data_IF_451425158603
#
_entry.id   IF_451425158603
#
_cell.length_a   1.000
_cell.length_b   1.000
_cell.length_c   1.000
_cell.angle_alpha   90.00
_cell.angle_beta   90.00
_cell.angle_gamma   90.00
#
_symmetry.space_group_name_H-M   'P 1'
#
loop_
_entity.id
_entity.type
_entity.pdbx_description
1 polymer ?
#
# COMPACT_ATOMS: atom_id res chain seq x y z
N UNK A 1 14.91 -4.82 21.35
CA UNK A 1 14.35 -3.56 20.02
C UNK A 1 15.11 -3.67 18.93
N UNK A 2 15.20 -4.01 17.79
CA UNK A 2 15.85 -3.76 16.34
C UNK A 2 15.20 -2.75 15.45
N UNK A 3 16.00 -2.37 14.59
CA UNK A 3 15.45 -0.94 14.08
C UNK A 3 16.29 -1.12 12.61
N UNK A 4 15.19 -1.22 11.67
CA UNK A 4 15.77 -1.34 10.18
C UNK A 4 15.72 0.10 9.92
N UNK A 5 16.49 0.46 8.94
CA UNK A 5 16.78 2.24 8.45
C UNK A 5 17.26 1.84 6.89
N UNK A 6 15.92 2.00 5.91
CA UNK A 6 16.32 2.60 4.77
C UNK A 6 16.28 3.94 4.39
N UNK A 7 18.12 4.52 4.30
CA UNK A 7 17.67 5.58 3.73
C UNK A 7 17.36 6.07 2.10
N UNK A 8 17.42 5.08 0.79
CA UNK A 8 17.01 5.45 -0.01
C UNK A 8 15.69 5.48 -0.02
N UNK A 9 14.72 5.11 0.17
CA UNK A 9 13.35 5.91 0.23
C UNK A 9 12.79 7.03 0.51
N UNK A 10 13.86 8.29 0.42
CA UNK A 10 13.16 9.49 0.96
C UNK A 10 14.23 10.80 0.70
N UNK A 11 13.56 11.78 -0.25
CA UNK A 11 14.56 12.90 -0.86
C UNK A 11 14.12 13.75 0.13
N UNK A 12 14.58 14.01 1.74
CA UNK A 12 14.48 14.75 2.35
C UNK A 12 15.82 15.79 2.21
N UNK A 13 15.49 17.09 1.70
CA UNK A 13 17.44 17.49 1.86
C UNK A 13 17.06 18.70 2.92
N UNK A 14 15.81 18.54 4.21
CA UNK A 14 15.67 19.66 5.03
C UNK A 14 15.01 19.12 6.74
N UNK A 15 14.91 17.73 6.58
CA UNK A 15 14.76 16.94 7.89
C UNK A 15 16.32 16.35 8.50
N UNK A 16 16.01 16.75 10.09
CA UNK A 16 16.76 16.08 10.91
C UNK A 16 16.54 14.36 10.34
N UNK A 17 18.31 14.05 10.45
CA UNK A 17 18.43 12.58 10.20
C UNK A 17 18.08 11.58 11.30
N UNK A 18 16.92 10.78 10.84
CA UNK A 18 15.78 10.06 11.73
C UNK A 18 16.91 8.89 12.46
N UNK A 19 18.08 8.74 12.37
CA UNK A 19 18.74 7.70 12.66
C UNK A 19 19.94 8.55 13.71
N UNK A 20 19.83 9.93 14.07
CA UNK A 20 20.28 10.61 15.43
C UNK A 20 19.15 11.02 15.91
N UNK A 21 17.90 10.99 15.78
CA UNK A 21 16.71 11.33 16.48
C UNK A 21 16.50 9.84 17.36
N UNK A 22 16.40 8.79 16.83
CA UNK A 22 16.23 7.10 16.82
C UNK A 22 17.31 7.09 17.80
N UNK A 23 18.85 7.61 17.94
CA UNK A 23 19.60 7.06 18.48
C UNK A 23 20.38 7.76 20.00
N UNK A 24 19.41 9.14 19.44
CA UNK A 24 19.11 9.76 21.25
C UNK A 24 17.80 9.37 22.29
N UNK A 25 17.02 9.23 21.58
CA UNK A 25 15.68 9.04 22.00
C UNK A 25 15.49 7.67 22.49
N UNK A 26 16.28 6.36 21.75
CA UNK A 26 16.18 5.11 21.74
C UNK A 26 17.68 4.09 21.94
N UNK A 27 18.94 4.59 23.07
CA UNK A 27 19.90 4.32 23.23
C UNK A 27 19.80 2.65 23.58
N UNK A 28 18.95 1.97 23.58
CA UNK A 28 19.16 0.55 23.86
C UNK A 28 18.89 0.12 22.44
N UNK A 29 18.52 0.71 21.48
CA UNK A 29 17.53 0.09 20.25
C UNK A 29 19.33 -0.35 19.27
N UNK A 30 18.72 -1.53 18.83
CA UNK A 30 20.07 -2.01 17.64
C UNK A 30 19.52 -1.41 16.41
N UNK A 31 19.65 -0.49 16.34
CA UNK A 31 19.65 0.51 14.47
C UNK A 31 20.76 0.13 13.75
N UNK A 32 19.69 -1.07 12.26
CA UNK A 32 20.75 -1.24 11.38
C UNK A 32 20.35 -0.06 10.30
N UNK A 33 21.53 0.30 9.70
CA UNK A 33 20.80 0.74 8.12
C UNK A 33 21.57 -0.06 7.19
N UNK A 34 20.55 -0.01 6.45
CA UNK A 34 20.93 -0.61 5.27
C UNK A 34 21.97 -0.46 4.42
N UNK A 35 23.01 -0.94 4.00
CA UNK A 35 23.58 -0.66 2.65
C UNK A 35 23.08 -0.69 0.88
N UNK A 36 23.38 -0.38 0.65
CA UNK A 36 23.06 -0.35 -0.76
C UNK A 36 22.73 -1.80 -1.68
N UNK A 37 21.55 -1.87 -1.99
CA UNK A 37 21.29 -3.44 -2.74
C UNK A 37 20.64 -4.39 -1.66
N UNK A 38 20.81 -4.16 -0.06
CA UNK A 38 20.10 -5.15 1.11
C UNK A 38 18.88 -5.15 1.17
N UNK A 39 18.43 -6.29 0.82
CA UNK A 39 16.81 -6.56 1.32
C UNK A 39 16.41 -6.53 2.77
N UNK A 40 15.53 -5.40 3.51
CA UNK A 40 15.36 -5.14 4.45
C UNK A 40 14.37 -6.63 4.78
N UNK A 41 14.29 -7.36 4.40
CA UNK A 41 13.70 -8.30 4.84
C UNK A 41 14.48 -9.35 5.11
N UNK A 42 15.68 -9.85 4.84
CA UNK A 42 16.61 -10.53 4.88
C UNK A 42 17.28 -9.76 6.40
N UNK A 43 17.64 -8.45 6.63
CA UNK A 43 17.93 -8.29 7.80
C UNK A 43 17.20 -8.25 9.06
N UNK A 44 15.97 -8.29 8.39
CA UNK A 44 14.79 -8.49 10.09
C UNK A 44 14.68 -10.07 9.79
N UNK A 45 15.27 -10.96 9.09
CA UNK A 45 14.65 -12.20 9.24
C UNK A 45 16.37 -12.82 9.64
N UNK A 46 17.03 -12.25 10.06
CA UNK A 46 18.57 -12.04 10.51
C UNK A 46 18.42 -11.82 11.90
N UNK A 47 17.92 -10.49 12.49
CA UNK A 47 17.57 -9.80 13.51
C UNK A 47 16.87 -11.53 14.57
N UNK A 48 15.83 -11.47 14.09
CA UNK A 48 14.59 -12.40 14.57
C UNK A 48 14.87 -13.56 14.67
N UNK A 49 16.19 -14.30 14.32
CA UNK A 49 16.55 -15.76 14.33
C UNK A 49 17.53 -15.55 15.23
N UNK A 50 18.13 -14.28 15.57
CA UNK A 50 19.17 -14.46 16.48
C UNK A 50 19.61 -15.20 18.16
N UNK A 51 20.02 -15.22 18.59
CA UNK A 51 19.80 -16.21 19.96
C UNK A 51 19.63 -15.31 21.17
N UNK A 52 19.77 -13.80 21.45
CA UNK A 52 18.94 -12.92 21.48
C UNK A 52 17.91 -11.68 21.11
N UNK A 53 17.09 -12.71 20.20
CA UNK A 53 15.85 -12.15 19.21
C UNK A 53 15.31 -10.48 20.10
N UNK A 54 15.06 -9.53 19.40
CA UNK A 54 14.15 -8.21 19.77
C UNK A 54 13.29 -8.41 19.92
N UNK A 55 12.24 -8.15 21.10
CA UNK A 55 11.02 -8.20 21.64
C UNK A 55 10.15 -6.98 20.64
N UNK A 56 10.74 -6.23 19.89
CA UNK A 56 10.13 -5.45 18.72
C UNK A 56 10.92 -4.97 17.92
N UNK A 57 10.16 -5.45 16.67
CA UNK A 57 10.98 -4.47 15.16
C UNK A 57 10.56 -3.26 15.28
N UNK A 58 11.45 -2.23 14.69
CA UNK A 58 11.31 -1.45 13.89
C UNK A 58 11.66 -1.31 12.83
N UNK A 59 11.22 -0.44 11.79
CA UNK A 59 11.38 0.39 10.53
C UNK A 59 11.33 1.49 10.24
N UNK A 60 12.61 2.22 9.82
CA UNK A 60 12.55 3.80 9.32
C UNK A 60 12.18 3.80 7.71
N UNK A 61 11.62 3.86 7.22
CA UNK A 61 12.01 3.83 5.65
C UNK A 61 10.36 4.11 4.79
N UNK A 62 10.10 4.06 3.39
CA UNK A 62 9.12 3.87 3.01
C UNK A 62 8.34 2.89 3.07
N UNK A 63 6.61 2.99 2.45
CA UNK A 63 5.57 2.19 2.05
C UNK A 63 6.21 0.25 2.50
N UNK A 64 6.69 0.07 1.34
CA UNK A 64 7.70 -0.71 0.62
C UNK A 64 8.51 -1.80 1.73
N UNK A 65 9.36 -1.02 2.28
CA UNK A 65 10.57 -1.30 3.49
C UNK A 65 9.42 -1.26 4.79
N UNK A 66 8.37 -0.89 4.95
CA UNK A 66 7.54 -0.59 5.80
C UNK A 66 7.06 -2.20 5.75
N UNK A 67 6.46 -2.50 4.38
CA UNK A 67 5.59 -3.59 4.51
C UNK A 67 6.26 -5.35 4.76
N UNK A 68 7.41 -4.62 4.32
CA UNK A 68 8.68 -5.76 3.80
C UNK A 68 8.59 -6.54 5.57
N UNK A 69 9.33 -5.52 6.34
CA UNK A 69 9.54 -5.81 7.38
C UNK A 69 8.32 -6.27 8.66
N UNK A 70 7.13 -5.31 8.66
CA UNK A 70 5.84 -5.88 8.87
C UNK A 70 5.41 -7.48 8.46
N UNK A 71 5.92 -7.78 7.36
CA UNK A 71 5.69 -9.29 6.73
C UNK A 71 6.51 -9.78 7.94
N UNK A 72 7.75 -10.00 8.82
CA UNK A 72 8.53 -10.83 9.47
C UNK A 72 8.44 -10.30 10.85
N UNK A 73 7.94 -9.52 11.22
CA UNK A 73 7.19 -8.76 12.89
C UNK A 73 5.91 -9.43 12.66
N UNK A 74 5.27 -10.16 12.01
CA UNK A 74 3.99 -10.57 12.07
C UNK A 74 4.47 -12.02 12.15
N UNK A 75 5.19 -12.65 11.04
CA UNK A 75 5.58 -14.28 11.02
C UNK A 75 6.55 -14.13 12.26
N UNK A 76 7.06 -13.44 13.22
CA UNK A 76 8.15 -13.67 14.66
C UNK A 76 6.85 -13.44 15.49
N UNK A 77 5.57 -13.19 15.37
CA UNK A 77 4.70 -12.74 16.33
C UNK A 77 5.24 -11.71 17.40
N UNK A 78 5.61 -10.27 16.88
CA UNK A 78 6.73 -9.40 17.23
C UNK A 78 5.41 -8.12 17.02
N UNK A 79 5.63 -7.03 18.19
CA UNK A 79 4.95 -5.44 17.61
C UNK A 79 6.18 -5.00 17.02
N UNK A 80 5.33 -4.31 16.30
CA UNK A 80 5.94 -3.49 15.11
C UNK A 80 6.17 -1.51 15.35
N UNK A 81 7.36 -1.13 15.46
CA UNK A 81 7.59 0.21 15.41
C UNK A 81 7.50 0.91 13.83
N UNK A 82 6.77 1.80 13.43
CA UNK A 82 6.76 2.46 12.07
C UNK A 82 7.08 3.89 11.90
N UNK A 83 8.44 4.28 12.12
CA UNK A 83 8.79 5.19 12.05
C UNK A 83 8.90 5.90 10.29
N UNK A 84 8.51 6.82 9.92
CA UNK A 84 8.12 7.68 8.96
C UNK A 84 9.89 8.08 8.13
N UNK A 85 9.77 7.49 6.93
CA UNK A 85 11.74 7.72 6.47
C UNK A 85 11.53 7.85 4.83
N UNK A 86 10.21 7.78 4.48
CA UNK A 86 9.30 7.88 3.06
C UNK A 86 8.70 9.14 2.53
N UNK A 87 8.71 9.05 1.13
CA UNK A 87 8.03 9.91 1.04
C UNK A 87 6.46 10.47 1.22
N UNK A 88 5.70 9.13 0.97
CA UNK A 88 4.20 9.13 1.15
C UNK A 88 3.86 8.88 2.51
N UNK A 89 4.54 7.82 3.67
CA UNK A 89 4.11 7.30 4.53
C UNK A 89 2.76 6.56 5.03
N UNK A 90 1.96 6.21 3.61
CA UNK A 90 0.72 5.74 3.97
C UNK A 90 0.38 4.61 5.31
N UNK A 91 1.21 3.97 5.58
CA UNK A 91 0.88 3.20 6.55
C UNK A 91 1.11 4.00 7.87
N UNK A 92 1.68 4.45 8.10
CA UNK A 92 2.22 5.28 9.28
C UNK A 92 1.57 6.30 9.26
N UNK A 93 0.91 7.27 8.76
CA UNK A 93 0.35 8.18 8.87
C UNK A 93 -1.21 7.51 9.29
N UNK A 94 -1.54 5.92 8.26
CA UNK A 94 -2.53 5.60 9.37
C UNK A 94 -2.43 4.78 10.26
N UNK A 95 -1.37 4.64 10.87
CA UNK A 95 -1.43 4.16 12.33
C UNK A 95 -0.79 5.08 13.39
N UNK A 96 -0.81 6.78 12.37
CA UNK A 96 -1.02 7.56 13.30
C UNK A 96 0.49 8.59 13.68
N UNK A 97 1.42 7.55 13.10
CA UNK A 97 2.91 7.77 13.46
C UNK A 97 3.28 8.57 12.43
N UNK A 98 2.93 10.14 12.36
CA UNK A 98 2.80 11.29 10.98
C UNK A 98 4.43 11.92 11.00
N UNK A 99 5.35 11.47 12.16
CA UNK A 99 6.82 12.14 12.81
C UNK A 99 7.20 11.03 13.63
N UNK A 100 8.88 10.89 13.56
CA UNK A 100 9.51 10.11 14.01
C UNK A 100 9.25 10.12 15.59
N UNK A 101 9.37 11.18 16.23
CA UNK A 101 8.63 11.51 17.64
C UNK A 101 7.47 11.33 18.19
N UNK A 102 6.27 11.44 17.44
CA UNK A 102 5.29 10.47 17.72
C UNK A 102 5.43 9.26 17.45
N UNK A 103 5.94 8.51 16.71
CA UNK A 103 6.15 7.15 16.78
C UNK A 103 6.83 6.31 17.82
N UNK A 104 8.00 7.24 17.92
CA UNK A 104 9.14 6.98 19.64
C UNK A 104 8.10 7.12 20.92
N UNK A 105 7.30 8.04 20.98
CA UNK A 105 6.32 8.34 22.51
C UNK A 105 5.22 7.12 22.12
N UNK A 106 4.65 6.84 21.26
CA UNK A 106 3.48 6.12 21.19
C UNK A 106 4.60 4.43 21.54
N UNK A 107 5.76 3.91 21.45
CA UNK A 107 6.54 3.17 21.90
C UNK A 107 6.91 3.60 23.14
N UNK A 108 7.67 4.28 23.93
CA UNK A 108 7.91 4.40 25.57
C UNK A 108 6.61 4.47 26.00
N UNK A 109 5.50 5.01 25.87
CA UNK A 109 4.10 4.50 27.02
C UNK A 109 3.48 3.29 26.33
N UNK A 110 4.11 2.56 25.39
CA UNK A 110 3.21 1.26 25.35
C UNK A 110 1.92 1.12 24.72
N UNK A 111 1.90 2.37 24.15
CA UNK A 111 0.60 2.75 23.31
C UNK A 111 0.25 2.08 22.11
N UNK A 112 -0.93 1.13 21.41
CA UNK A 112 -0.88 0.45 20.16
C UNK A 112 -2.01 -0.31 19.57
N UNK A 113 -2.50 -0.81 18.81
CA UNK A 113 -3.10 -1.06 18.24
C UNK A 113 -2.72 -2.51 17.21
N UNK A 114 -3.95 -3.43 17.37
CA UNK A 114 -3.94 -4.58 16.54
C UNK A 114 -4.72 -4.22 15.27
N UNK A 115 -3.48 -4.18 14.13
CA UNK A 115 -4.10 -4.15 13.04
C UNK A 115 -4.25 -5.30 11.95
N UNK A 116 -5.22 -5.20 11.20
CA UNK A 116 -5.70 -5.99 10.13
C UNK A 116 -4.91 -6.15 8.71
N UNK A 117 -4.45 -7.20 8.04
CA UNK A 117 -3.41 -6.81 6.81
C UNK A 117 -3.78 -7.51 5.73
N UNK A 118 -3.85 -7.59 5.09
CA UNK A 118 -4.26 -8.53 3.66
C UNK A 118 -3.42 -9.20 3.42
N UNK A 119 -3.66 -10.30 2.82
CA UNK A 119 -2.63 -11.56 2.40
C UNK A 119 -2.80 -11.58 0.77
N UNK A 120 -1.56 -11.12 0.08
CA UNK A 120 -2.03 -11.68 -1.34
C UNK A 120 -1.20 -12.89 -1.57
N UNK A 121 -1.84 -13.72 -2.25
CA UNK A 121 -1.17 -15.25 -2.86
C UNK A 121 -1.39 -15.37 -4.33
N UNK A 122 -0.02 -15.52 -4.90
CA UNK A 122 -0.18 -15.95 -6.71
C UNK A 122 -0.07 -17.39 -6.96
N UNK A 123 -0.99 -18.09 -7.16
CA UNK A 123 -0.93 -19.20 -7.01
C UNK A 123 -1.13 -20.53 -5.74
N UNK A 124 0.14 -21.22 -5.34
CA UNK A 124 0.69 -21.85 -4.22
C UNK A 124 1.67 -20.77 -3.88
N UNK A 125 2.20 -19.83 -3.97
CA UNK A 125 3.56 -19.43 -3.39
C UNK A 125 3.17 -18.49 -1.94
N UNK A 126 4.09 -18.53 -1.38
CA UNK A 126 3.57 -17.98 -0.01
C UNK A 126 3.29 -16.16 0.12
N UNK A 127 2.50 -16.42 1.27
CA UNK A 127 1.53 -15.38 1.12
C UNK A 127 2.51 -13.94 0.89
N UNK A 128 2.00 -12.91 0.62
CA UNK A 128 2.42 -11.50 0.60
C UNK A 128 1.89 -10.24 1.32
N UNK A 129 2.52 -10.28 2.87
CA UNK A 129 1.58 -9.15 3.60
C UNK A 129 1.75 -7.69 2.87
N UNK A 130 0.18 -7.05 2.43
CA UNK A 130 -0.31 -6.08 2.39
C UNK A 130 -0.99 -4.98 3.10
N UNK A 131 -0.37 -4.16 3.54
CA UNK A 131 -0.64 -3.07 4.92
C UNK A 131 -1.91 -2.20 3.98
N UNK A 132 -1.52 -1.33 2.93
CA UNK A 132 -2.31 -0.68 2.33
C UNK A 132 -3.03 -0.68 1.35
N UNK A 133 -2.35 -1.55 -0.07
CA UNK A 133 -3.73 -2.02 -1.10
C UNK A 133 -2.66 -2.73 -2.13
N UNK A 134 -3.43 -3.58 -2.86
CA UNK A 134 -3.01 -4.37 -4.10
C UNK A 134 -3.83 -3.66 -4.73
N UNK A 135 -3.01 -3.24 -6.45
CA UNK A 135 -4.07 -3.09 -7.47
C UNK A 135 -3.68 -3.75 -8.54
N UNK A 136 -4.37 -3.49 -9.78
CA UNK A 136 -3.53 -3.88 -11.41
C UNK A 136 -4.44 -3.14 -12.02
N UNK A 137 -3.99 -2.84 -13.31
CA UNK A 137 -4.24 -2.41 -14.19
C UNK A 137 -3.78 -0.38 -14.04
N UNK A 138 -3.92 0.52 -14.23
CA UNK A 138 -3.41 1.60 -14.41
C UNK A 138 -3.74 3.27 -12.92
N UNK A 139 -3.74 1.92 -11.92
CA UNK A 139 -4.22 2.81 -10.14
C UNK A 139 -2.59 3.03 -9.93
N UNK A 140 -1.33 2.04 -10.12
CA UNK A 140 -0.42 2.24 -9.16
C UNK A 140 0.30 3.44 -10.10
N UNK A 141 0.15 3.44 -11.81
CA UNK A 141 0.89 4.83 -12.77
C UNK A 141 0.11 6.04 -12.33
N UNK A 142 -1.14 5.87 -11.99
CA UNK A 142 -1.68 7.36 -11.88
C UNK A 142 -1.43 7.51 -10.31
N UNK A 143 -1.45 6.83 -9.42
CA UNK A 143 -1.18 7.62 -8.20
C UNK A 143 0.13 8.17 -8.57
N UNK A 144 1.49 7.10 -8.63
CA UNK A 144 2.64 8.29 -9.12
C UNK A 144 2.77 9.38 -10.05
N UNK A 145 1.87 9.42 -11.11
CA UNK A 145 2.35 10.70 -11.98
C UNK A 145 1.16 11.98 -11.53
N UNK A 146 0.21 11.41 -10.62
CA UNK A 146 -0.22 11.79 -9.66
C UNK A 146 -0.01 12.95 -9.20
N UNK A 147 1.35 12.42 -8.07
CA UNK A 147 2.13 13.18 -7.22
C UNK A 147 3.03 14.12 -7.93
N UNK A 148 3.83 13.30 -9.24
CA UNK A 148 4.26 14.83 -9.78
C UNK A 148 3.49 15.84 -10.21
N UNK A 149 2.03 15.53 -11.15
CA UNK A 149 1.91 16.70 -11.52
C UNK A 149 0.77 17.43 -10.71
N UNK A 150 0.20 16.97 -9.27
CA UNK A 150 -0.33 18.12 -8.35
C UNK A 150 0.90 19.07 -8.23
N UNK A 151 1.61 18.76 -7.38
CA UNK A 151 2.69 19.68 -6.86
C UNK A 151 3.12 20.73 -8.41
N UNK A 152 2.67 21.17 -9.43
CA UNK A 152 2.84 22.19 -10.61
C UNK A 152 1.76 22.47 -10.83
N UNK A 153 0.59 21.80 -11.08
CA UNK A 153 -0.60 22.39 -11.36
C UNK A 153 -2.02 22.46 -10.35
N UNK A 154 -1.88 21.83 -9.38
CA UNK A 154 -2.72 21.33 -8.38
C UNK A 154 -3.53 20.81 -8.25
N UNK A 155 -3.77 20.30 -6.97
CA UNK A 155 -4.76 19.64 -6.94
C UNK A 155 -5.55 18.52 -8.09
N UNK A 156 -6.09 19.25 -8.68
CA UNK A 156 -7.65 18.93 -9.26
C UNK A 156 -7.15 18.34 -10.81
N UNK A 157 -6.21 19.46 -11.40
CA UNK A 157 -6.01 20.11 -12.68
C UNK A 157 -4.57 18.55 -12.74
N UNK A 158 -4.03 18.62 -11.57
CA UNK A 158 -2.71 17.73 -11.59
C UNK A 158 -3.28 15.96 -11.78
N UNK A 159 -4.46 16.00 -10.68
CA UNK A 159 -5.12 14.47 -10.90
C UNK A 159 -5.78 14.29 -12.36
N UNK A 160 -6.12 15.36 -13.08
CA UNK A 160 -6.74 15.05 -14.43
C UNK A 160 -5.93 14.27 -15.20
N UNK A 161 -4.63 15.46 -15.41
CA UNK A 161 -4.02 15.42 -16.51
C UNK A 161 -3.06 14.15 -16.16
N UNK A 162 -3.08 13.73 -15.32
CA UNK A 162 -2.20 12.50 -14.64
C UNK A 162 -2.90 11.29 -15.26
N UNK A 163 -4.53 11.32 -14.89
CA UNK A 163 -5.28 9.78 -15.25
C UNK A 163 -5.44 10.29 -16.95
N UNK A 164 -5.82 11.29 -17.54
CA UNK A 164 -5.56 11.23 -18.61
C UNK A 164 -4.85 10.82 -19.67
N UNK A 165 -2.91 11.35 -19.02
CA UNK A 165 -1.92 10.72 -19.42
C UNK A 165 -1.71 9.10 -19.41
N UNK A 166 -2.08 8.60 -18.11
CA UNK A 166 -1.87 7.51 -17.81
C UNK A 166 -2.67 6.54 -19.02
N UNK A 167 -4.50 6.70 -19.00
CA UNK A 167 -5.01 6.08 -19.29
C UNK A 167 -5.08 6.06 -21.35
N UNK A 168 -4.13 6.80 -21.97
CA UNK A 168 -4.08 7.36 -22.81
C UNK A 168 -3.03 6.02 -23.53
N UNK A 169 -2.09 6.00 -22.64
CA UNK A 169 -0.92 4.77 -22.99
C UNK A 169 -1.05 3.07 -22.57
N UNK A 170 -2.05 3.27 -21.56
CA UNK A 170 -2.66 2.00 -20.89
C UNK A 170 -3.89 0.96 -21.67
N UNK A 171 -3.85 -0.11 -21.85
CA UNK A 171 -4.63 -0.89 -22.36
C UNK A 171 -5.92 -1.31 -20.88
N UNK A 172 -7.20 -1.75 -21.17
CA UNK A 172 -7.64 -2.34 -20.40
C UNK A 172 -7.58 -3.56 -19.96
N UNK A 173 -7.09 -4.23 -18.40
CA UNK A 173 -7.15 -5.27 -18.30
C UNK A 173 -8.54 -6.48 -17.92
N UNK A 174 -8.64 -7.93 -18.81
CA UNK A 174 -9.09 -9.01 -18.56
C UNK A 174 -9.20 -9.14 -17.39
N UNK A 175 -10.49 -9.29 -16.57
CA UNK A 175 -10.21 -10.39 -15.06
C UNK A 175 -11.46 -11.08 -15.25
N UNK A 176 -11.19 -11.74 -14.25
CA UNK A 176 -11.92 -13.13 -13.47
C UNK A 176 -12.30 -12.43 -12.17
N UNK A 177 -13.45 -11.93 -11.91
CA UNK A 177 -13.33 -11.58 -10.13
C UNK A 177 -14.73 -12.79 -9.71
N UNK A 178 -14.35 -13.37 -8.54
CA UNK A 178 -14.84 -14.71 -7.84
C UNK A 178 -15.59 -15.08 -9.24
N UNK A 179 -15.13 -15.52 -10.10
CA UNK A 179 -15.93 -16.50 -11.35
C UNK A 179 -16.64 -15.85 -12.41
N UNK A 180 -16.51 -14.09 -12.38
CA UNK A 180 -17.39 -12.85 -12.98
C UNK A 180 -16.24 -13.01 -14.15
N UNK A 181 -16.53 -12.75 -15.48
CA UNK A 181 -15.74 -11.67 -16.27
C UNK A 181 -15.88 -10.36 -16.83
N UNK A 182 -14.76 -9.56 -16.24
CA UNK A 182 -14.42 -7.93 -15.92
C UNK A 182 -13.33 -7.50 -17.17
N UNK A 183 -14.30 -6.50 -17.74
CA UNK A 183 -12.75 -6.09 -17.89
C UNK A 183 -12.79 -4.58 -17.84
N UNK A 184 -12.05 -4.30 -16.98
CA UNK A 184 -11.16 -3.00 -16.30
C UNK A 184 -10.16 -2.18 -16.45
N UNK A 185 -10.64 -0.82 -16.34
CA UNK A 185 -8.57 0.11 -16.02
C UNK A 185 -8.16 -0.18 -15.16
N UNK A 186 -8.92 -0.53 -14.17
CA UNK A 186 -8.22 -0.83 -12.76
C UNK A 186 -9.23 -1.37 -11.81
N UNK A 187 -8.45 -2.89 -11.16
CA UNK A 187 -8.94 -3.30 -9.86
C UNK A 187 -8.22 -3.16 -8.48
N UNK A 188 -8.65 -1.90 -7.73
CA UNK A 188 -7.84 -1.68 -5.98
C UNK A 188 -8.67 -2.54 -5.34
N UNK A 189 -7.85 -2.74 -4.41
CA UNK A 189 -8.36 -3.89 -3.28
C UNK A 189 -7.15 -3.02 -1.89
N UNK A 190 -7.83 -2.44 -1.15
CA UNK A 190 -7.18 -1.66 0.17
C UNK A 190 -7.57 -2.43 1.59
N UNK A 191 -6.40 -3.12 2.10
CA UNK A 191 -6.59 -3.58 3.61
C UNK A 191 -7.19 -2.94 4.60
N UNK A 192 -8.46 -2.22 4.21
CA UNK A 192 -9.43 -1.87 5.10
C UNK A 192 -10.02 -0.82 4.65
N UNK A 193 -11.40 -0.16 5.47
CA UNK A 193 -12.07 0.72 4.70
C UNK A 193 -11.42 2.34 4.42
N UNK A 194 -10.98 2.66 3.40
CA UNK A 194 -9.59 3.71 2.99
C UNK A 194 -11.06 5.32 2.96
N UNK A 195 -10.48 6.32 3.28
CA UNK A 195 -10.99 7.78 3.06
C UNK A 195 -11.79 8.12 1.84
N UNK A 196 -13.68 7.78 2.00
CA UNK A 196 -14.07 8.07 0.29
C UNK A 196 -14.07 9.57 -0.24
N UNK A 197 -13.42 10.51 0.69
CA UNK A 197 -13.21 11.53 0.35
C UNK A 197 -11.87 11.92 -0.28
N UNK A 198 -10.89 11.21 -0.38
CA UNK A 198 -10.05 11.27 -1.51
C UNK A 198 -9.64 10.37 -2.71
N UNK A 199 -9.23 10.80 -3.75
CA UNK A 199 -9.14 10.51 -5.27
C UNK A 199 -8.19 9.57 -5.25
N UNK A 200 -7.37 9.06 -4.36
CA UNK A 200 -6.16 8.02 -4.28
C UNK A 200 -6.58 7.65 -2.42
N UNK A 201 -7.34 6.34 -2.53
CA UNK A 201 -7.79 6.15 -1.17
C UNK A 201 -6.40 5.20 -0.90
N UNK A 202 -5.30 5.68 -0.73
CA UNK A 202 -4.25 4.89 0.03
C UNK A 202 -4.01 4.88 1.49
N UNK A 203 -4.99 5.91 2.19
CA UNK A 203 -5.33 5.99 3.42
C UNK A 203 -6.53 5.47 3.81
N UNK A 204 -6.21 4.43 5.18
CA UNK A 204 -7.10 4.04 5.96
C UNK A 204 -7.31 4.69 6.90
N UNK A 205 -9.01 4.41 6.92
CA UNK A 205 -9.14 5.03 7.70
C UNK A 205 -9.60 4.44 9.47
N UNK A 206 -9.69 3.12 9.43
CA UNK A 206 -8.81 2.26 11.00
C UNK A 206 -8.48 1.16 10.33
N UNK A 207 -7.73 0.35 11.32
CA UNK A 207 -6.63 -0.49 10.86
C UNK A 207 -7.22 -1.70 11.52
N UNK A 208 -8.06 -1.62 12.26
CA UNK A 208 -9.37 -2.84 12.45
C UNK A 208 -10.92 -3.19 12.05
N UNK A 209 -11.20 -3.00 10.76
CA UNK A 209 -12.11 -2.44 9.63
C UNK A 209 -12.47 -4.45 9.61
N UNK A 210 -11.81 -4.88 9.28
CA UNK A 210 -12.08 -6.47 9.47
C UNK A 210 -12.53 -6.88 7.61
N UNK A 211 -12.38 -5.76 6.97
CA UNK A 211 -13.03 -6.14 5.37
C UNK A 211 -11.80 -5.72 4.39
N UNK A 212 -11.43 -6.24 3.23
CA UNK A 212 -11.22 -5.45 2.33
C UNK A 212 -11.96 -4.09 1.67
N UNK A 213 -11.32 -3.23 1.19
CA UNK A 213 -12.06 -1.81 0.42
C UNK A 213 -11.81 -2.37 -1.21
N UNK A 214 -12.81 -3.14 -2.37
CA UNK A 214 -12.68 -2.86 -3.11
C UNK A 214 -13.55 -2.40 -4.20
N UNK A 215 -12.61 -1.81 -5.36
CA UNK A 215 -12.69 -0.68 -6.09
C UNK A 215 -12.39 -0.89 -7.54
N UNK A 216 -13.52 -1.03 -8.64
CA UNK A 216 -13.55 -1.60 -10.20
C UNK A 216 -13.61 -0.44 -11.02
N UNK A 217 -12.84 0.01 -11.85
CA UNK A 217 -13.00 0.99 -12.09
C UNK A 217 -13.52 0.19 -13.81
N UNK A 218 -14.24 -0.11 -13.91
CA UNK A 218 -14.40 -0.70 -15.55
C UNK A 218 -14.33 -0.08 -17.06
N UNK A 219 -14.00 -1.09 -17.56
CA UNK A 219 -13.44 -0.70 -18.97
C UNK A 219 -14.79 0.26 -19.77
N UNK A 220 -14.44 1.30 -20.09
CA UNK A 220 -15.32 2.18 -20.99
C UNK A 220 -14.69 3.61 -21.57
N UNK A 221 -15.10 4.79 -21.78
CA UNK A 221 -14.36 5.51 -22.34
C UNK A 221 -13.60 6.49 -21.28
N UNK A 222 -12.18 6.76 -22.07
CA UNK A 222 -11.14 7.15 -21.48
C UNK A 222 -11.41 8.42 -20.77
N UNK A 223 -12.14 9.24 -21.09
CA UNK A 223 -12.55 10.35 -20.63
C UNK A 223 -13.06 10.40 -19.58
N UNK A 224 -14.04 9.53 -19.30
CA UNK A 224 -14.95 8.84 -18.02
C UNK A 224 -14.31 8.48 -17.17
N UNK A 225 -13.18 7.55 -17.17
CA UNK A 225 -12.48 6.89 -16.44
C UNK A 225 -11.37 7.87 -15.94
N UNK A 226 -10.86 8.50 -17.06
CA UNK A 226 -10.01 9.93 -15.94
C UNK A 226 -10.63 10.57 -14.70
N UNK A 227 -11.75 11.23 -15.33
CA UNK A 227 -12.99 12.02 -14.50
C UNK A 227 -13.05 10.90 -13.23
N UNK A 228 -13.32 9.66 -13.36
CA UNK A 228 -14.01 8.87 -12.26
C UNK A 228 -12.43 8.65 -11.31
N UNK A 229 -11.05 8.46 -11.91
CA UNK A 229 -9.73 9.15 -11.15
C UNK A 229 -9.15 10.01 -10.60
N UNK A 230 -9.47 10.97 -11.17
CA UNK A 230 -9.55 12.57 -10.49
C UNK A 230 -10.38 12.90 -9.39
N UNK A 231 -11.39 12.69 -9.82
CA UNK A 231 -12.83 13.16 -8.46
C UNK A 231 -13.20 12.43 -7.84
N UNK A 232 -12.86 11.92 -6.70
CA UNK A 232 -12.88 10.81 -5.62
C UNK A 232 -14.78 10.69 -5.37
N UNK A 233 -15.41 9.99 -4.50
CA UNK A 233 -16.70 9.18 -4.60
C UNK A 233 -17.59 10.18 -4.34
N UNK A 234 -17.39 11.42 -3.66
CA UNK A 234 -18.54 12.64 -3.20
C UNK A 234 -18.40 13.23 -4.72
N UNK A 235 -17.37 13.68 -5.52
CA UNK A 235 -17.69 14.82 -6.29
C UNK A 235 -18.43 13.59 -7.89
N UNK A 236 -17.67 12.34 -7.61
CA UNK A 236 -18.26 11.42 -8.25
C UNK A 236 -19.67 10.93 -7.81
N UNK A 237 -20.52 11.10 -6.94
CA UNK A 237 -21.36 10.84 -6.91
C UNK A 237 -22.04 11.98 -7.30
N UNK A 238 -22.21 13.66 -7.27
CA UNK A 238 -22.89 14.52 -8.08
C UNK A 238 -22.53 14.29 -9.65
N UNK A 239 -21.72 14.03 -10.07
CA UNK A 239 -21.59 14.04 -11.48
C UNK A 239 -22.29 12.72 -12.36
N UNK A 240 -22.41 11.59 -11.37
CA UNK A 240 -23.14 10.59 -11.91
C UNK A 240 -24.78 11.04 -11.96
N UNK A 241 -25.18 11.60 -10.65
CA UNK A 241 -26.45 12.38 -10.46
C UNK A 241 -26.58 12.98 -11.47
N UNK A 242 -25.58 13.61 -12.11
CA UNK A 242 -25.98 14.29 -13.24
C UNK A 242 -25.62 13.85 -14.84
N UNK A 243 -25.88 13.18 -14.83
CA UNK A 243 -25.63 11.52 -15.33
C UNK A 243 -24.11 11.61 -16.58
N UNK A 244 -23.46 12.73 -16.00
CA UNK A 244 -22.09 12.86 -16.80
C UNK A 244 -21.00 11.82 -16.58
N UNK A 245 -21.17 10.97 -15.31
CA UNK A 245 -20.21 9.93 -15.12
C UNK A 245 -21.31 8.31 -15.26
N UNK A 246 -19.90 7.29 -15.74
CA UNK A 246 -20.81 6.26 -15.68
C UNK A 246 -21.04 5.25 -14.23
N UNK A 247 -22.47 4.30 -14.63
CA UNK A 247 -22.44 3.50 -13.73
C UNK A 247 -21.38 2.53 -13.49
N UNK A 248 -20.32 2.89 -13.84
CA UNK A 248 -19.27 1.32 -13.80
C UNK A 248 -18.43 1.64 -13.30
N UNK A 249 -18.31 2.38 -12.03
CA UNK A 249 -17.43 2.19 -10.86
C UNK A 249 -18.25 1.56 -9.98
N UNK A 250 -17.70 0.24 -9.57
CA UNK A 250 -18.18 -0.18 -8.65
C UNK A 250 -17.10 -0.10 -7.43
N UNK A 251 -18.02 -0.17 -5.82
CA UNK A 251 -17.09 -0.17 -4.90
C UNK A 251 -17.84 -1.02 -3.75
N UNK A 252 -17.63 -2.32 -3.04
CA UNK A 252 -17.73 -2.63 -2.29
C UNK A 252 -16.91 -2.97 -1.25
N UNK A 253 -17.08 -4.19 -0.12
CA UNK A 253 -16.98 -4.70 1.01
C UNK A 253 -16.53 -6.40 0.78
N UNK A 254 -15.37 -6.76 0.95
CA UNK A 254 -15.21 -8.58 0.87
C UNK A 254 -14.04 -8.56 1.87
N UNK A 255 -14.30 -9.92 2.20
CA UNK A 255 -13.17 -10.72 3.33
C UNK A 255 -12.44 -11.47 2.54
N UNK A 256 -12.55 -11.64 0.96
CA UNK A 256 -11.82 -12.56 0.43
C UNK A 256 -11.90 -12.23 -1.15
N UNK A 257 -11.26 -12.12 -1.63
CA UNK A 257 -11.45 -12.17 -3.33
C UNK A 257 -10.57 -12.73 -4.02
N UNK A 258 -10.89 -13.30 -5.51
CA UNK A 258 -10.46 -14.40 -5.97
C UNK A 258 -10.01 -13.90 -7.42
N UNK A 259 -8.93 -13.52 -7.91
CA UNK A 259 -8.89 -12.51 -8.97
C UNK A 259 -7.92 -13.19 -10.38
N UNK A 260 -8.32 -13.46 -11.70
CA UNK A 260 -7.70 -13.81 -12.45
C UNK A 260 -7.06 -13.27 -13.28
N UNK A 261 -6.09 -12.83 -13.61
CA UNK A 261 -5.75 -12.01 -14.71
C UNK A 261 -5.49 -12.21 -15.93
N UNK A 262 -6.05 -11.85 -16.88
CA UNK A 262 -6.06 -12.33 -18.08
C UNK A 262 -5.28 -11.96 -19.02
N UNK A 263 -3.82 -12.34 -20.00
CA UNK A 263 -3.26 -11.52 -20.67
C UNK A 263 -4.01 -11.31 -21.98
N UNK A 264 -4.08 -10.34 -22.68
CA UNK A 264 -5.13 -9.37 -23.78
C UNK A 264 -4.00 -9.81 -25.15
N UNK A 265 -2.71 -9.16 -24.90
CA UNK A 265 -1.83 -9.11 -25.90
C UNK A 265 -0.26 -9.20 -24.98
N UNK A 266 0.66 -9.91 -25.32
CA UNK A 266 1.95 -10.29 -24.28
C UNK A 266 1.65 -10.52 -22.93
N UNK A 267 2.52 -9.92 -22.54
CA UNK A 267 2.33 -10.59 -20.52
C UNK A 267 1.31 -9.62 -19.88
N UNK A 268 0.49 -10.50 -18.99
CA UNK A 268 -0.56 -10.27 -17.77
C UNK A 268 0.10 -9.15 -17.21
N UNK A 269 -0.39 -7.73 -17.26
CA UNK A 269 0.01 -6.60 -16.41
C UNK A 269 0.46 -7.29 -14.84
N UNK A 270 1.62 -7.02 -13.85
CA UNK A 270 1.74 -7.02 -12.72
C UNK A 270 0.58 -6.47 -12.18
N UNK A 271 0.70 -7.34 -10.89
CA UNK A 271 -0.15 -6.76 -10.06
C UNK A 271 0.92 -6.15 -8.21
N UNK A 272 0.61 -4.82 -8.29
CA UNK A 272 1.34 -3.90 -7.13
C UNK A 272 0.92 -3.82 -5.96
N UNK A 273 1.31 -3.81 -4.88
CA UNK A 273 1.13 -3.87 -3.75
C UNK A 273 1.94 -2.73 -3.04
N UNK A 274 1.21 -2.33 -1.76
CA UNK A 274 2.19 -1.00 -1.15
C UNK A 274 2.96 -0.34 -1.99
N UNK A 275 3.15 0.61 -2.62
CA UNK A 275 3.75 0.94 -3.83
C UNK A 275 4.95 0.07 -4.63
N UNK A 276 4.97 -0.75 -4.36
CA UNK A 276 5.89 -1.56 -5.45
C UNK A 276 4.98 -2.73 -6.35
N UNK A 277 5.85 -2.79 -7.29
CA UNK A 277 5.21 -3.41 -8.40
C UNK A 277 5.25 -5.01 -8.31
N UNK A 278 4.80 -5.86 -7.42
CA UNK A 278 4.76 -7.10 -7.03
C UNK A 278 4.58 -7.77 -8.52
N UNK A 279 5.86 -7.89 -8.88
CA UNK A 279 5.84 -8.95 -10.09
C UNK A 279 5.99 -8.09 -11.66
N UNK A 280 7.33 -7.94 -11.88
CA UNK A 280 7.27 -8.45 -12.98
C UNK A 280 7.08 -10.20 -12.55
N UNK A 281 5.74 -10.18 -13.90
CA UNK A 281 5.30 -11.36 -14.35
C UNK A 281 5.28 -12.45 -14.04
N UNK A 282 5.36 -13.78 -13.42
CA UNK A 282 5.51 -14.98 -12.85
C UNK A 282 5.85 -15.78 -14.24
N UNK A 283 6.15 -14.83 -15.03
CA UNK A 283 6.96 -14.92 -16.21
C UNK A 283 8.45 -16.23 -15.87
N UNK A 284 8.77 -16.08 -14.52
CA UNK A 284 10.43 -16.77 -14.66
C UNK A 284 10.03 -18.08 -14.13
N UNK A 285 8.53 -18.17 -13.67
CA UNK A 285 7.99 -19.21 -13.00
C UNK A 285 7.06 -20.01 -14.37
N UNK A 286 7.85 -20.83 -15.12
CA UNK A 286 7.40 -21.66 -16.20
C UNK A 286 7.10 -20.90 -17.60
N UNK A 287 7.77 -21.30 -18.64
CA UNK A 287 7.78 -20.78 -20.12
C UNK A 287 6.68 -21.38 -20.44
N UNK A 288 5.74 -22.00 -19.84
CA UNK A 288 4.38 -22.83 -20.16
C UNK A 288 3.27 -21.78 -20.03
N UNK A 289 3.20 -20.99 -19.07
CA UNK A 289 2.88 -19.84 -18.65
C UNK A 289 2.01 -18.99 -19.92
N UNK A 290 3.29 -18.90 -20.31
CA UNK A 290 3.19 -17.20 -21.02
C UNK A 290 2.16 -16.68 -21.87
N UNK A 291 0.70 -17.60 -21.99
CA UNK A 291 -0.17 -17.31 -22.40
C UNK A 291 -1.68 -17.21 -21.57
N UNK A 292 -1.53 -18.05 -19.85
CA UNK A 292 -2.78 -18.52 -19.75
C UNK A 292 -2.92 -17.12 -18.65
N UNK A 293 -2.44 -16.28 -18.47
CA UNK A 293 -2.65 -15.38 -16.98
C UNK A 293 -2.60 -15.94 -16.15
N UNK A 294 -2.59 -15.55 -15.11
CA UNK A 294 -2.24 -15.91 -13.79
C UNK A 294 -3.41 -15.86 -12.67
N UNK A 295 -3.37 -16.56 -11.36
CA UNK A 295 -4.18 -16.34 -10.79
C UNK A 295 -3.79 -15.62 -9.44
N UNK A 296 -4.30 -14.99 -8.31
CA UNK A 296 -4.08 -14.61 -7.37
C UNK A 296 -5.84 -13.98 -6.38
N UNK A 297 -4.55 -14.65 -4.59
CA UNK A 297 -6.23 -14.15 -4.19
C UNK A 297 -5.61 -13.56 -3.05
N UNK A 298 -6.56 -12.74 -2.75
CA UNK A 298 -6.81 -11.48 -1.45
C UNK A 298 -7.51 -11.57 -0.34
N UNK A 299 -6.86 -11.52 0.69
CA UNK A 299 -7.71 -12.08 1.94
C UNK A 299 -7.39 -10.82 2.85
N UNK A 300 -8.35 -10.20 3.73
CA UNK A 300 -8.25 -10.02 5.10
C UNK A 300 -7.86 -10.79 6.08
N UNK A 301 -7.06 -10.64 7.08
CA UNK A 301 -6.62 -11.42 8.31
C UNK A 301 -6.52 -10.29 9.25
N UNK A 302 -7.67 -10.55 10.04
CA UNK A 302 -8.03 -9.29 11.37
C UNK A 302 -7.09 -9.67 11.95
N UNK A 303 -6.69 -8.38 12.74
CA UNK A 303 -5.93 -7.86 13.89
C UNK A 303 -4.52 -9.19 14.09
N UNK A 304 -4.16 -9.12 12.90
CA UNK A 304 -2.68 -10.00 12.38
C UNK A 304 -1.47 -9.16 12.86
N UNK A 305 -1.39 -8.07 12.99
CA UNK A 305 -0.35 -6.93 13.05
C UNK A 305 -0.18 -6.18 14.54
N UNK A 306 0.50 -6.14 15.39
CA UNK A 306 0.81 -5.25 16.90
C UNK A 306 1.32 -4.25 16.21
N UNK A 307 0.87 -2.82 16.14
CA UNK A 307 1.29 -1.85 15.92
C UNK A 307 1.88 -0.92 16.99
N UNK A 308 2.69 0.20 17.30
CA UNK A 308 2.87 1.18 18.34
C UNK A 308 1.94 2.57 17.49
N UNK A 309 0.87 3.14 17.89
CA UNK A 309 -0.01 3.63 17.56
C UNK A 309 -0.28 5.29 18.99
N UNK A 310 0.19 6.52 18.11
CA UNK A 310 -0.15 7.22 19.42
C UNK A 310 -1.90 7.15 19.91
N UNK A 311 -2.31 7.95 20.97
CA UNK A 311 -3.36 7.82 21.50
C UNK A 311 -4.10 8.88 20.36
N UNK A 312 -5.48 8.77 20.41
CA UNK A 312 -5.63 9.92 19.46
C UNK A 312 -6.27 11.40 19.87
N UNK A 313 -5.77 11.52 21.34
CA UNK A 313 -6.23 12.46 22.64
C UNK A 313 -5.08 13.57 22.24
N UNK A 314 -3.80 13.55 21.42
CA UNK A 314 -2.90 14.18 21.17
C UNK A 314 -2.99 15.37 19.71
N UNK A 315 -3.39 14.35 18.48
CA UNK A 315 -3.21 14.82 17.68
C UNK A 315 -3.84 16.23 17.30
N UNK A 316 -4.40 17.00 17.87
CA UNK A 316 -4.86 18.23 17.83
C UNK A 316 -4.43 19.59 18.28
N UNK A 317 -3.33 19.39 18.90
CA UNK A 317 -2.52 20.18 19.31
C UNK A 317 -1.29 20.76 19.07
N UNK A 318 -0.64 21.14 17.46
CA UNK A 318 0.17 21.29 17.02
C UNK A 318 -0.16 22.16 15.81
#
# INVERSE_FOLDING_TARGET
MFIVVNRSSGTSVVRADPVRVIAARLPRADVRVLEEGEDPRDVALEAVNRPDAPRVLGVCGGDGSVATVAHVARGADLPLLVIPGGTFNHFGRSAGAASVDLAIDALQRGEGVRADVAELVFGDEEPITVLNAASVGVYADFVATREQLEARWGKWVGALLSAARVLRRSEPVDLVVDGRRARVWSLFVGAGPNDPGTAAPLQRQRLDGGVLDVRVLHAGSRLRAAASLAFGRRTSAILRGLRLLPRRYEAFTATSLDVVVRPRRGQPPGFGHDGEVALESPAEASAASRGAGYRTTIRIVPLALDVYRPSADRGATG
#
